data_IF_772504115770
#
_entry.id   IF_772504115770
#
_cell.length_a   1.000
_cell.length_b   1.000
_cell.length_c   1.000
_cell.angle_alpha   90.00
_cell.angle_beta   90.00
_cell.angle_gamma   90.00
#
_symmetry.space_group_name_H-M   'P 1'
#
loop_
_entity.id
_entity.type
_entity.pdbx_description
1 polymer ?
#
# COMPACT_ATOMS: atom_id res chain seq x y z
N UNK A 1 -28.33 23.26 74.28
CA UNK A 1 -27.29 23.85 73.64
C UNK A 1 -26.35 22.82 73.15
N UNK A 2 -26.32 22.12 72.05
CA UNK A 2 -25.45 20.98 71.60
C UNK A 2 -26.03 20.56 70.20
N UNK A 3 -25.25 20.32 69.18
CA UNK A 3 -25.49 19.59 68.04
C UNK A 3 -26.18 18.35 67.70
N UNK A 4 -26.41 17.99 66.36
CA UNK A 4 -26.55 16.78 65.78
C UNK A 4 -28.06 16.49 65.00
N UNK A 5 -28.67 16.31 63.64
CA UNK A 5 -27.87 16.07 62.75
C UNK A 5 -28.90 15.85 61.42
N UNK A 6 -28.49 15.84 60.00
CA UNK A 6 -29.17 15.30 58.94
C UNK A 6 -30.61 15.68 58.59
N UNK A 7 -30.67 16.45 57.20
CA UNK A 7 -31.44 15.76 55.96
C UNK A 7 -31.24 16.61 54.70
N UNK A 8 -30.54 16.48 54.14
CA UNK A 8 -30.59 15.73 52.61
C UNK A 8 -30.88 16.47 51.41
N UNK A 9 -30.97 16.77 50.34
CA UNK A 9 -31.23 16.94 49.33
C UNK A 9 -30.35 16.64 47.96
N UNK A 10 -30.09 15.66 47.16
CA UNK A 10 -28.74 15.76 46.42
C UNK A 10 -29.60 16.02 44.66
N UNK A 11 -28.74 17.23 44.33
CA UNK A 11 -29.01 16.89 42.72
C UNK A 11 -28.31 16.23 42.05
N UNK A 12 -29.20 15.63 40.77
CA UNK A 12 -28.58 14.86 40.17
C UNK A 12 -28.61 15.11 38.99
N UNK A 13 -27.42 15.70 38.48
CA UNK A 13 -26.93 15.28 37.05
C UNK A 13 -25.78 14.89 36.52
N UNK A 14 -26.54 13.68 35.51
CA UNK A 14 -26.29 12.24 35.03
C UNK A 14 -25.31 12.67 33.44
N UNK A 15 -23.96 12.74 33.78
CA UNK A 15 -23.40 12.50 32.41
C UNK A 15 -22.40 10.97 32.04
N UNK A 16 -23.66 10.06 31.57
CA UNK A 16 -23.18 8.51 31.50
C UNK A 16 -22.20 9.33 30.04
N UNK A 17 -21.13 8.89 29.66
CA UNK A 17 -20.24 9.05 28.28
C UNK A 17 -19.40 8.20 28.57
N UNK A 18 -19.33 6.85 28.87
CA UNK A 18 -18.67 5.59 28.60
C UNK A 18 -17.92 5.54 27.20
N UNK A 19 -16.40 5.04 26.72
CA UNK A 19 -16.20 5.08 25.65
C UNK A 19 -14.73 5.85 25.39
N UNK A 20 -13.65 5.35 25.66
CA UNK A 20 -12.59 5.66 25.31
C UNK A 20 -12.56 5.14 23.89
N UNK A 21 -13.34 5.27 22.74
CA UNK A 21 -12.52 4.50 21.32
C UNK A 21 -11.61 4.18 21.18
N UNK A 22 -11.30 3.05 21.61
CA UNK A 22 -10.23 2.04 20.83
C UNK A 22 -10.78 2.16 20.22
N UNK A 23 -9.79 3.05 18.77
CA UNK A 23 -9.85 3.04 17.12
C UNK A 23 -8.66 2.05 17.27
N UNK A 24 -9.17 0.40 17.37
CA UNK A 24 -7.89 -0.47 16.29
C UNK A 24 -7.20 0.65 15.33
N UNK A 25 -6.75 0.98 15.46
CA UNK A 25 -5.74 1.23 14.60
C UNK A 25 -5.29 -0.03 13.70
N UNK A 26 -6.30 -0.18 13.22
CA UNK A 26 -6.31 -1.22 11.51
C UNK A 26 -5.70 -0.23 10.97
N UNK A 27 -3.85 -0.22 10.71
CA UNK A 27 -3.47 0.53 10.16
C UNK A 27 -4.21 0.44 8.49
N UNK A 28 -4.76 1.73 8.23
CA UNK A 28 -5.42 1.41 6.51
C UNK A 28 -4.49 1.49 5.85
N UNK A 29 -3.99 0.38 4.84
CA UNK A 29 -2.96 -0.31 4.41
C UNK A 29 -3.51 0.65 2.86
N UNK A 30 -3.32 1.61 2.70
CA UNK A 30 -3.60 2.54 1.82
C UNK A 30 -3.45 2.00 0.17
N UNK A 31 -3.88 1.21 -0.14
CA UNK A 31 -3.90 0.83 -1.48
C UNK A 31 -4.43 1.52 -2.57
N UNK A 32 -3.63 1.39 -3.59
CA UNK A 32 -4.26 2.07 -4.61
C UNK A 32 -5.78 2.25 -5.24
N UNK A 33 -6.15 3.33 -4.86
CA UNK A 33 -7.79 3.71 -5.15
C UNK A 33 -8.52 3.25 -7.06
N UNK A 34 -7.17 2.96 -7.80
CA UNK A 34 -7.41 2.79 -9.23
C UNK A 34 -6.97 1.46 -9.36
N UNK A 35 -7.31 1.14 -10.51
CA UNK A 35 -7.21 -0.38 -11.16
C UNK A 35 -5.50 0.27 -12.19
N UNK A 36 -4.63 -1.01 -11.64
CA UNK A 36 -3.45 -0.49 -12.37
C UNK A 36 -3.34 -1.14 -13.74
N UNK A 37 -4.10 -1.41 -14.15
CA UNK A 37 -3.79 -2.01 -15.87
C UNK A 37 -4.94 -0.67 -16.19
N UNK A 38 -5.80 0.18 -15.89
CA UNK A 38 -6.30 1.02 -16.67
C UNK A 38 -6.58 2.68 -16.22
N UNK A 39 -5.74 2.81 -14.93
CA UNK A 39 -6.12 4.07 -13.94
C UNK A 39 -7.46 4.50 -13.88
N UNK A 40 -8.08 3.69 -13.63
CA UNK A 40 -9.74 4.11 -13.65
C UNK A 40 -10.09 3.36 -12.03
N UNK A 41 -10.80 4.12 -11.52
CA UNK A 41 -11.47 3.56 -10.58
C UNK A 41 -12.40 2.51 -10.35
N UNK A 42 -13.19 2.31 -9.18
CA UNK A 42 -14.55 1.26 -9.01
C UNK A 42 -14.88 0.15 -8.07
N UNK A 43 -15.35 -0.80 -8.68
CA UNK A 43 -15.01 -2.16 -8.13
C UNK A 43 -13.32 -2.72 -8.17
N UNK A 44 -12.75 -2.68 -7.31
CA UNK A 44 -11.09 -2.98 -7.61
C UNK A 44 -11.14 -4.10 -6.32
N UNK A 45 -10.05 -5.32 -6.91
CA UNK A 45 -9.17 -6.08 -5.61
C UNK A 45 -8.04 -5.68 -5.45
N UNK A 46 -7.51 -5.18 -4.38
CA UNK A 46 -6.37 -4.97 -3.84
C UNK A 46 -5.32 -5.96 -3.69
N UNK A 47 -4.35 -5.86 -4.34
CA UNK A 47 -2.90 -6.81 -3.97
C UNK A 47 -2.40 -6.87 -2.73
N UNK A 48 -2.17 -7.66 -2.25
CA UNK A 48 -1.97 -7.73 -0.75
C UNK A 48 0.02 -7.87 -0.29
N UNK A 49 0.02 -8.08 -1.66
CA UNK A 49 1.57 -8.18 -1.83
C UNK A 49 2.23 -6.34 -1.80
N UNK A 50 3.49 -6.10 -1.50
CA UNK A 50 3.79 -4.83 -1.04
C UNK A 50 3.85 -3.92 -2.14
N UNK A 51 3.49 -4.38 -3.62
CA UNK A 51 2.89 -3.93 -4.23
C UNK A 51 1.87 -2.22 -4.35
N UNK A 52 0.88 -2.64 -3.25
CA UNK A 52 0.06 -1.91 -3.24
C UNK A 52 -0.71 -1.90 -4.32
N UNK A 53 -0.89 -1.92 -5.52
CA UNK A 53 -1.89 -2.34 -6.81
C UNK A 53 -2.97 -2.67 -6.23
N UNK A 54 -4.27 -2.18 -6.70
CA UNK A 54 -5.16 -2.71 -7.21
C UNK A 54 -5.53 -2.83 -8.27
N UNK A 55 -6.77 -3.46 -8.87
CA UNK A 55 -6.80 -4.20 -10.19
C UNK A 55 -8.89 -4.62 -10.48
N UNK A 56 -9.23 -4.27 -11.53
CA UNK A 56 -10.71 -4.54 -12.05
C UNK A 56 -10.45 -6.20 -11.60
N UNK A 57 -10.88 -6.94 -10.94
CA UNK A 57 -11.01 -8.63 -10.55
C UNK A 57 -12.26 -9.24 -12.11
N UNK A 58 -13.11 -8.62 -11.99
CA UNK A 58 -14.13 -9.19 -13.07
C UNK A 58 -14.36 -8.34 -14.53
N UNK A 59 -14.50 -8.88 -15.03
CA UNK A 59 -14.79 -8.54 -16.72
C UNK A 59 -15.81 -7.17 -16.61
N UNK A 60 -17.29 -7.36 -15.82
CA UNK A 60 -17.85 -6.79 -15.32
C UNK A 60 -17.72 -5.48 -14.29
N UNK A 61 -16.55 -5.49 -13.80
CA UNK A 61 -16.00 -4.28 -13.06
C UNK A 61 -14.88 -3.71 -13.69
N UNK A 62 -14.29 -3.98 -14.87
CA UNK A 62 -13.73 -3.19 -15.96
C UNK A 62 -13.93 -2.62 -16.82
N UNK A 63 -15.72 -3.54 -16.97
CA UNK A 63 -16.49 -3.00 -18.33
C UNK A 63 -16.42 -1.21 -18.77
N UNK A 64 -17.02 -0.55 -17.50
CA UNK A 64 -16.93 0.65 -18.15
C UNK A 64 -15.52 1.84 -18.35
N UNK A 65 -14.47 1.28 -18.17
CA UNK A 65 -13.34 1.85 -18.53
C UNK A 65 -12.11 0.70 -19.64
N UNK A 66 -13.15 -0.36 -20.21
CA UNK A 66 -12.64 -0.62 -21.30
C UNK A 66 -11.20 -1.31 -20.78
N UNK A 67 -11.42 -1.87 -19.44
CA UNK A 67 -10.37 -2.51 -19.00
C UNK A 67 -9.96 -3.98 -19.06
N UNK A 68 -9.18 -4.60 -19.67
CA UNK A 68 -8.38 -5.92 -19.90
C UNK A 68 -9.25 -6.89 -18.37
N UNK A 69 -9.32 -5.87 -17.72
CA UNK A 69 -9.19 -6.76 -16.05
C UNK A 69 -8.50 -8.26 -15.62
N UNK A 70 -8.46 -8.79 -14.62
CA UNK A 70 -8.11 -9.45 -14.49
C UNK A 70 -8.57 -11.25 -14.86
N UNK A 71 -10.18 -10.84 -15.27
CA UNK A 71 -11.22 -12.10 -15.95
C UNK A 71 -11.29 -13.19 -15.00
N UNK A 72 -10.89 -12.88 -13.22
CA UNK A 72 -11.76 -13.80 -12.26
C UNK A 72 -13.04 -13.43 -12.70
N UNK A 73 -13.84 -14.68 -12.15
CA UNK A 73 -15.24 -14.39 -11.68
C UNK A 73 -15.27 -14.37 -10.35
N UNK A 74 -16.66 -14.02 -9.94
CA UNK A 74 -17.29 -13.15 -8.88
C UNK A 74 -16.74 -14.07 -7.57
N UNK A 75 -17.41 -15.22 -7.89
CA UNK A 75 -17.12 -16.61 -7.42
C UNK A 75 -15.47 -16.92 -6.65
N UNK A 76 -14.31 -16.87 -7.75
CA UNK A 76 -13.36 -16.61 -7.34
C UNK A 76 -12.51 -15.73 -6.59
N UNK A 77 -13.40 -14.79 -6.81
CA UNK A 77 -12.46 -13.37 -6.29
C UNK A 77 -13.56 -13.50 -4.46
N UNK A 78 -14.68 -14.19 -4.07
CA UNK A 78 -14.97 -14.03 -3.15
C UNK A 78 -14.07 -15.62 -2.04
N UNK A 79 -13.54 -16.09 -3.16
CA UNK A 79 -12.90 -17.28 -2.42
C UNK A 79 -11.19 -17.41 -1.87
N UNK A 80 -10.70 -16.15 -2.27
CA UNK A 80 -9.44 -15.56 -2.19
C UNK A 80 -9.41 -15.14 -0.85
N UNK A 81 -8.24 -16.21 0.06
CA UNK A 81 -7.97 -15.58 1.49
C UNK A 81 -7.25 -14.40 1.35
N UNK A 82 -6.67 -14.31 0.33
CA UNK A 82 -6.03 -13.14 0.41
C UNK A 82 -5.56 -13.08 -1.07
N UNK A 83 -5.08 -11.76 -1.97
CA UNK A 83 -4.87 -11.71 -3.18
C UNK A 83 -3.62 -11.50 -3.43
N UNK A 84 -2.71 -12.00 -4.38
CA UNK A 84 -1.33 -11.36 -4.92
C UNK A 84 -1.28 -11.53 -6.29
N UNK A 85 -1.17 -10.50 -7.41
CA UNK A 85 -1.44 -10.09 -8.62
C UNK A 85 -0.05 -10.77 -9.09
N UNK A 86 -0.08 -11.10 -10.43
CA UNK A 86 1.23 -11.79 -10.86
C UNK A 86 2.79 -11.55 -10.70
N UNK A 87 2.87 -10.35 -10.70
CA UNK A 87 3.76 -9.45 -10.21
C UNK A 87 4.52 -9.73 -8.92
N UNK A 88 3.79 -10.21 -8.28
CA UNK A 88 4.01 -10.27 -6.49
C UNK A 88 4.08 -11.64 -6.59
N UNK A 89 3.40 -12.45 -6.89
CA UNK A 89 3.55 -13.94 -6.95
C UNK A 89 4.94 -14.49 -7.85
N UNK A 90 5.23 -13.72 -8.66
CA UNK A 90 6.45 -14.33 -9.19
C UNK A 90 7.61 -13.14 -8.70
N UNK A 91 7.32 -12.13 -8.04
CA UNK A 91 8.65 -11.27 -7.80
C UNK A 91 9.09 -10.65 -8.84
N UNK A 92 8.73 -10.12 -9.58
CA UNK A 92 9.29 -9.37 -11.18
C UNK A 92 8.12 -8.29 -10.67
N UNK A 93 8.85 -7.36 -10.09
CA UNK A 93 7.73 -5.48 -10.32
C UNK A 93 8.13 -4.57 -11.61
N UNK A 94 7.32 -3.87 -11.67
CA UNK A 94 7.59 -2.55 -12.71
C UNK A 94 8.39 -1.26 -11.88
N UNK A 95 9.48 -0.81 -12.78
CA UNK A 95 10.45 0.40 -12.43
C UNK A 95 9.10 1.87 -12.15
N UNK A 96 8.74 2.05 -11.57
CA UNK A 96 7.85 3.25 -11.70
C UNK A 96 8.27 4.00 -12.90
N UNK A 97 9.94 4.54 -12.86
CA UNK A 97 10.58 5.58 -13.63
C UNK A 97 10.61 5.08 -14.62
N UNK A 98 10.47 4.26 -15.29
CA UNK A 98 11.00 3.31 -16.74
C UNK A 98 10.01 2.23 -17.46
N UNK A 99 9.01 2.35 -16.63
CA UNK A 99 7.89 1.33 -16.98
C UNK A 99 8.26 -0.30 -17.19
N UNK A 100 9.99 -0.27 -17.14
CA UNK A 100 10.07 -2.15 -17.56
C UNK A 100 9.90 -2.51 -16.24
N UNK A 101 10.06 -3.95 -16.02
CA UNK A 101 10.25 -5.54 -15.05
C UNK A 101 11.39 -5.52 -14.57
N UNK A 102 11.58 -5.85 -13.64
CA UNK A 102 13.00 -6.48 -13.11
C UNK A 102 12.44 -7.30 -11.98
N UNK A 103 13.71 -8.05 -11.46
CA UNK A 103 13.50 -9.49 -10.50
C UNK A 103 13.33 -8.16 -9.07
N UNK A 104 12.69 -8.96 -7.99
CA UNK A 104 12.73 -7.88 -6.87
C UNK A 104 13.21 -9.40 -6.09
N UNK A 105 13.07 -10.44 -6.09
CA UNK A 105 13.28 -11.43 -5.40
C UNK A 105 15.06 -11.43 -5.18
N UNK A 106 14.85 -11.03 -3.28
CA UNK A 106 15.53 -11.35 -2.44
C UNK A 106 16.78 -12.38 -2.17
N UNK A 107 16.10 -13.40 -2.73
CA UNK A 107 17.04 -14.43 -2.45
C UNK A 107 17.93 -15.14 -3.75
N UNK A 108 17.91 -13.69 -4.95
CA UNK A 108 18.60 -13.77 -6.43
C UNK A 108 19.20 -12.89 -6.15
N UNK A 109 19.51 -12.31 -7.60
CA UNK A 109 20.30 -10.84 -7.49
C UNK A 109 19.11 -10.29 -8.38
N UNK A 110 18.07 -9.32 -7.53
CA UNK A 110 17.58 -8.44 -7.04
C UNK A 110 17.58 -6.83 -8.34
N UNK A 111 16.93 -6.65 -9.53
CA UNK A 111 16.86 -6.05 -10.21
C UNK A 111 16.23 -4.44 -9.81
N UNK A 112 15.09 -4.21 -9.21
CA UNK A 112 14.30 -4.01 -8.38
C UNK A 112 13.79 -3.63 -7.52
N UNK A 113 14.05 -2.34 -6.60
CA UNK A 113 13.99 -2.38 -5.07
C UNK A 113 12.82 -1.71 -4.62
N UNK A 114 12.25 -2.44 -3.58
CA UNK A 114 10.71 -1.26 -3.28
C UNK A 114 11.01 0.03 -2.67
N UNK A 115 10.27 1.28 -2.67
CA UNK A 115 10.49 2.40 -1.89
C UNK A 115 10.54 2.07 -0.61
N UNK A 116 11.49 2.94 0.15
CA UNK A 116 11.55 2.86 2.06
C UNK A 116 10.26 3.35 2.35
N UNK A 117 9.74 4.53 2.11
CA UNK A 117 8.33 5.39 2.28
C UNK A 117 7.60 4.20 2.40
N UNK A 118 6.95 4.38 3.56
CA UNK A 118 5.61 3.53 3.86
C UNK A 118 4.09 3.93 3.11
N UNK A 119 3.75 2.87 2.95
CA UNK A 119 2.10 2.92 1.69
C UNK A 119 2.91 3.45 0.59
N UNK A 120 3.99 3.67 0.26
CA UNK A 120 4.24 3.75 -1.54
C UNK A 120 4.27 2.93 -2.53
N UNK A 121 4.34 1.36 -2.04
CA UNK A 121 4.16 0.26 -3.30
C UNK A 121 4.89 0.71 -4.36
N UNK A 122 5.62 1.80 -4.90
CA UNK A 122 6.69 1.76 -6.14
C UNK A 122 7.87 0.61 -6.12
N UNK A 123 8.45 0.08 -6.49
CA UNK A 123 9.69 -0.32 -7.00
C UNK A 123 10.54 0.58 -8.28
N UNK A 124 11.95 0.50 -7.97
CA UNK A 124 12.70 1.15 -8.77
C UNK A 124 14.21 0.63 -9.29
N UNK A 125 14.57 0.28 -10.79
CA UNK A 125 15.66 0.04 -10.59
C UNK A 125 17.17 1.07 -10.24
N UNK A 126 18.08 0.65 -9.44
CA UNK A 126 18.88 1.45 -9.15
C UNK A 126 19.60 2.89 -10.19
N UNK A 127 19.83 2.35 -11.43
CA UNK A 127 19.89 3.45 -12.55
C UNK A 127 19.14 4.49 -12.29
N UNK A 128 17.87 4.20 -12.71
CA UNK A 128 16.52 4.68 -12.83
C UNK A 128 16.64 5.74 -11.81
N UNK A 129 16.36 5.64 -10.44
CA UNK A 129 16.47 6.58 -9.07
C UNK A 129 17.65 7.34 -9.32
N UNK A 130 19.08 6.86 -9.88
CA UNK A 130 20.03 7.43 -9.67
C UNK A 130 19.91 8.96 -10.90
N UNK A 131 19.26 8.71 -11.71
CA UNK A 131 19.06 9.17 -13.10
C UNK A 131 18.36 10.45 -12.37
N UNK A 132 17.05 10.03 -11.98
CA UNK A 132 15.87 10.88 -11.81
C UNK A 132 16.48 11.76 -10.71
N UNK A 133 17.24 11.38 -9.55
CA UNK A 133 17.88 12.40 -8.30
C UNK A 133 18.98 13.16 -8.61
N UNK A 134 19.64 12.17 -9.56
CA UNK A 134 21.07 13.28 -10.21
C UNK A 134 21.27 13.44 -11.86
N UNK A 135 20.56 14.38 -11.97
CA UNK A 135 20.40 14.85 -13.71
C UNK A 135 21.82 14.81 -14.41
N UNK A 136 22.17 14.00 -15.84
CA UNK A 136 23.38 14.54 -16.31
C UNK A 136 24.07 13.19 -16.02
N UNK A 137 25.72 13.95 -16.42
CA UNK A 137 26.83 12.71 -15.92
C UNK A 137 27.29 12.80 -14.08
N UNK A 138 26.36 13.30 -13.65
CA UNK A 138 27.20 13.60 -11.76
C UNK A 138 27.51 12.15 -11.43
N UNK A 139 29.13 12.63 -11.44
CA UNK A 139 29.56 11.08 -10.32
C UNK A 139 28.73 10.67 -9.10
N UNK A 140 27.72 11.22 -8.74
CA UNK A 140 27.05 10.74 -7.41
C UNK A 140 26.18 9.83 -8.06
N UNK A 141 25.62 9.86 -9.10
CA UNK A 141 24.90 8.74 -9.67
C UNK A 141 25.93 7.50 -9.59
N UNK A 142 26.94 7.19 -10.12
CA UNK A 142 27.59 5.66 -9.88
C UNK A 142 27.34 5.54 -8.16
N UNK A 143 28.08 6.51 -7.12
CA UNK A 143 27.67 6.46 -5.80
C UNK A 143 26.49 5.73 -5.96
N UNK A 144 24.96 6.63 -5.86
CA UNK A 144 23.95 6.37 -6.00
C UNK A 144 23.49 4.77 -6.20
N UNK A 145 23.99 4.35 -7.74
CA UNK A 145 23.85 3.10 -7.93
C UNK A 145 24.26 1.80 -7.39
N UNK A 146 25.39 1.97 -6.85
CA UNK A 146 26.55 1.03 -5.63
C UNK A 146 25.48 1.16 -4.26
N UNK A 147 25.11 2.16 -3.88
CA UNK A 147 24.50 2.14 -2.33
C UNK A 147 23.31 1.33 -2.20
N UNK A 148 22.35 1.78 -3.51
CA UNK A 148 21.10 1.21 -3.85
C UNK A 148 21.28 -0.14 -3.50
N UNK A 149 21.92 -0.99 -4.34
CA UNK A 149 22.60 -2.31 -5.00
C UNK A 149 23.23 -2.86 -3.63
N UNK A 150 23.80 -2.10 -2.95
CA UNK A 150 24.08 -2.88 -1.41
C UNK A 150 22.85 -2.77 -0.32
N UNK A 151 22.71 -1.09 -0.19
CA UNK A 151 21.73 -1.32 1.17
C UNK A 151 20.61 -1.69 0.85
N UNK A 152 20.11 -1.81 -0.14
CA UNK A 152 18.83 -2.51 -0.49
C UNK A 152 18.01 -1.23 -0.68
N UNK A 153 18.35 0.18 -0.21
CA UNK A 153 17.36 1.43 0.31
C UNK A 153 17.85 2.07 -0.37
N UNK A 154 16.57 3.57 -0.76
CA UNK A 154 17.07 4.78 -0.75
C UNK A 154 15.70 5.49 -0.43
N UNK A 155 16.13 6.63 0.26
CA UNK A 155 14.83 7.76 0.22
C UNK A 155 15.01 9.26 -0.43
#
# INVERSE_FOLDING_TARGET
EEEEELELEEENDKSDGEGELIVDEEQNIGYDTVCAICDNGGEILPCEGRCLRSFHATIEAGRDSLCDSLGYTITQVNAFPNFYCENCKHKKHQCFACGRLGSSDESSNPEVFPCVTANCGHYYHPKCVARLLYPGTDPKQEAMRKNIATEKTFV
#
